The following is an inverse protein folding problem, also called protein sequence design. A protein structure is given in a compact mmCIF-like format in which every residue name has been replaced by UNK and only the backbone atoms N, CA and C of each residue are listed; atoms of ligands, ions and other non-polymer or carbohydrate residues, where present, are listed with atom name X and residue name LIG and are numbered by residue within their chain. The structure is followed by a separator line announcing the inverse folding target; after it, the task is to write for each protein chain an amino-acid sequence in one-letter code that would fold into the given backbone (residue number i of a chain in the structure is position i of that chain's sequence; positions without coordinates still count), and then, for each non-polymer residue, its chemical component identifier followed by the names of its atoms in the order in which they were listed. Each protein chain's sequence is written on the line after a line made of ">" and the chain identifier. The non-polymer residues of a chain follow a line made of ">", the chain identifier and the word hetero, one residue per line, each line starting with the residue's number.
data_IF_143851333253
#
_entry.id   IF_143851333253
#
_cell.length_a   1.000
_cell.length_b   1.000
_cell.length_c   1.000
_cell.angle_alpha   90.00
_cell.angle_beta   90.00
_cell.angle_gamma   90.00
#
_symmetry.space_group_name_H-M   'P 1'
#
loop_
_entity.id
_entity.type
_entity.pdbx_description
1 polymer ?
#
# COMPACT_ATOMS: atom_id res chain seq x y z
N UNK A 1 6.69 11.96 54.11
CA UNK A 1 6.86 12.76 52.50
C UNK A 1 8.00 12.51 52.05
N UNK A 2 9.43 11.92 52.41
CA UNK A 2 9.95 11.27 51.36
C UNK A 2 10.05 9.97 51.15
N UNK A 3 9.79 8.93 52.20
CA UNK A 3 9.64 7.94 51.93
C UNK A 3 8.44 7.41 51.03
N UNK A 4 7.15 8.09 51.67
CA UNK A 4 6.14 8.04 51.00
C UNK A 4 6.08 8.58 49.44
N UNK A 5 6.46 9.38 49.11
CA UNK A 5 6.86 10.39 47.59
C UNK A 5 8.08 8.54 46.90
N UNK A 6 8.75 8.44 47.33
CA UNK A 6 9.69 6.92 47.13
C UNK A 6 8.51 6.21 47.11
N UNK A 7 8.02 5.59 47.49
CA UNK A 7 6.95 4.19 47.45
C UNK A 7 6.15 4.62 46.38
N UNK A 8 5.44 6.09 46.15
CA UNK A 8 4.30 6.09 44.93
C UNK A 8 4.63 6.42 43.69
N UNK A 9 6.31 6.88 43.56
CA UNK A 9 7.32 6.50 42.13
C UNK A 9 7.79 5.04 41.98
N UNK A 10 7.57 4.21 43.39
CA UNK A 10 8.01 3.30 42.65
C UNK A 10 6.75 1.96 41.89
N UNK A 11 5.86 2.37 42.71
CA UNK A 11 4.24 1.99 42.05
C UNK A 11 4.06 2.12 41.32
N UNK A 12 4.37 3.68 40.78
CA UNK A 12 3.99 4.36 39.33
C UNK A 12 5.02 3.81 38.14
N UNK A 13 5.82 3.12 38.48
CA UNK A 13 6.77 2.49 37.47
C UNK A 13 6.46 1.25 37.00
N UNK A 14 6.33 0.83 38.16
CA UNK A 14 6.00 -0.75 38.58
C UNK A 14 4.64 -0.92 37.25
N UNK A 15 3.57 0.12 37.91
CA UNK A 15 2.50 0.26 37.01
C UNK A 15 2.54 0.74 35.47
N UNK A 16 3.38 1.53 35.28
CA UNK A 16 4.44 2.11 33.89
C UNK A 16 4.60 0.36 32.89
N UNK A 17 5.23 -0.06 33.43
CA UNK A 17 6.49 -1.36 33.08
C UNK A 17 4.94 -2.59 32.86
N UNK A 18 3.97 -2.68 33.53
CA UNK A 18 3.13 -3.14 33.34
C UNK A 18 1.95 -2.72 32.45
N UNK A 19 1.44 -1.64 32.07
CA UNK A 19 1.09 -1.45 31.27
C UNK A 19 1.68 -0.98 29.71
N UNK A 20 2.45 -0.97 29.99
CA UNK A 20 3.83 -1.55 28.66
C UNK A 20 3.77 -2.79 28.29
N UNK A 21 3.95 -3.79 28.97
CA UNK A 21 4.05 -4.72 28.73
C UNK A 21 2.74 -5.44 28.20
N UNK A 22 1.73 -5.39 29.31
CA UNK A 22 0.16 -5.58 28.18
C UNK A 22 -0.07 -4.97 26.82
N UNK A 23 0.02 -3.63 26.27
CA UNK A 23 -0.05 -3.33 25.27
C UNK A 23 0.74 -3.88 24.60
N UNK A 24 2.12 -4.18 24.71
CA UNK A 24 2.93 -5.37 23.71
C UNK A 24 2.65 -6.67 23.23
N UNK A 25 1.87 -6.81 24.15
CA UNK A 25 1.12 -8.24 24.09
C UNK A 25 0.07 -8.16 23.50
N UNK A 26 -1.04 -7.34 23.60
CA UNK A 26 -2.25 -7.02 22.65
C UNK A 26 -2.15 -6.43 21.40
N UNK A 27 -0.65 -5.69 21.32
CA UNK A 27 -0.23 -5.32 20.07
C UNK A 27 0.15 -6.36 18.56
N UNK A 28 1.07 -7.35 19.70
CA UNK A 28 1.09 -8.70 19.02
C UNK A 28 0.03 -9.69 18.86
N UNK A 29 -1.12 -9.67 19.56
CA UNK A 29 -2.50 -10.43 19.34
C UNK A 29 -3.07 -10.43 18.10
N UNK A 30 -3.12 -8.50 18.12
CA UNK A 30 -3.96 -7.71 17.47
C UNK A 30 -3.15 -8.03 15.47
N UNK A 31 -1.69 -7.89 15.85
CA UNK A 31 -1.29 -8.13 14.31
C UNK A 31 -1.11 -9.71 13.69
N UNK A 32 -0.93 -10.37 14.84
CA UNK A 32 -1.11 -12.18 14.66
C UNK A 32 -2.58 -12.21 14.08
N UNK A 33 -3.65 -11.57 14.79
CA UNK A 33 -4.92 -11.56 14.48
C UNK A 33 -4.95 -11.40 12.81
N UNK A 34 -5.00 -10.10 12.85
CA UNK A 34 -4.75 -9.24 11.33
C UNK A 34 -4.20 -10.06 10.58
N UNK A 35 -3.08 -10.39 10.45
CA UNK A 35 -2.05 -11.35 9.42
C UNK A 35 -2.81 -12.62 8.93
N UNK A 36 -3.19 -13.72 9.78
CA UNK A 36 -3.77 -14.71 9.90
C UNK A 36 -5.31 -14.27 9.23
N UNK A 37 -6.16 -13.76 9.93
CA UNK A 37 -7.17 -13.75 8.75
C UNK A 37 -7.75 -12.80 7.63
N UNK A 38 -6.26 -11.85 7.11
CA UNK A 38 -5.91 -10.91 6.14
C UNK A 38 -5.88 -12.22 5.08
N UNK A 39 -4.73 -12.85 5.32
CA UNK A 39 -4.17 -13.61 4.49
C UNK A 39 -5.46 -14.59 4.01
N UNK A 40 -6.43 -15.21 4.96
CA UNK A 40 -7.44 -15.90 4.39
C UNK A 40 -8.40 -15.10 3.46
N UNK A 41 -8.82 -14.17 3.98
CA UNK A 41 -9.59 -13.01 3.09
C UNK A 41 -8.95 -13.06 2.05
N UNK A 42 -7.82 -12.85 1.83
CA UNK A 42 -7.10 -12.38 0.29
C UNK A 42 -7.46 -13.59 -0.03
N UNK A 43 -6.82 -14.68 0.21
CA UNK A 43 -7.10 -16.50 -0.70
C UNK A 43 -8.50 -16.10 -0.97
N UNK A 44 -9.77 -15.88 -0.18
CA UNK A 44 -10.95 -16.21 -0.53
C UNK A 44 -11.49 -14.76 -1.76
N UNK A 45 -10.80 -14.10 -1.74
CA UNK A 45 -10.74 -12.97 -2.65
C UNK A 45 -10.87 -12.82 -4.38
N UNK A 46 -9.73 -14.11 -3.84
CA UNK A 46 -9.19 -14.37 -5.56
C UNK A 46 -10.61 -15.20 -6.31
N UNK A 47 -11.77 -15.45 -5.62
CA UNK A 47 -13.19 -16.34 -6.06
C UNK A 47 -13.93 -15.15 -6.17
N UNK A 48 -13.93 -14.48 -7.59
CA UNK A 48 -15.65 -13.49 -8.08
C UNK A 48 -16.45 -13.57 -6.72
N UNK A 49 -17.08 -14.80 -6.51
CA UNK A 49 -18.12 -14.61 -5.42
C UNK A 49 -18.20 -14.27 -4.59
N UNK A 50 -17.34 -14.20 -3.79
CA UNK A 50 -16.40 -13.66 -2.45
C UNK A 50 -16.34 -12.13 -2.70
N UNK A 51 -15.54 -11.65 -4.21
CA UNK A 51 -15.19 -10.24 -4.35
C UNK A 51 -17.35 -9.91 -4.08
N UNK A 52 -17.98 -10.09 -4.85
CA UNK A 52 -19.41 -9.80 -4.96
C UNK A 52 -20.05 -9.67 -3.65
N UNK A 53 -20.19 -10.68 -3.23
CA UNK A 53 -20.13 -10.76 -1.23
C UNK A 53 -19.26 -9.68 -0.62
N UNK A 54 -18.24 -9.42 -0.74
CA UNK A 54 -17.73 -8.22 0.12
C UNK A 54 -17.70 -6.92 -0.31
N UNK A 55 -18.40 -6.64 -1.48
CA UNK A 55 -18.81 -5.52 -2.56
C UNK A 55 -20.19 -4.63 -2.15
N UNK A 56 -21.13 -5.32 -1.31
CA UNK A 56 -22.25 -5.10 -0.74
C UNK A 56 -22.18 -4.13 0.23
N UNK A 57 -23.02 -2.90 -0.30
CA UNK A 57 -22.29 -1.37 -0.16
C UNK A 57 -21.87 -1.11 1.40
N UNK A 58 -23.21 -1.71 2.37
CA UNK A 58 -22.24 -1.25 4.08
C UNK A 58 -21.49 -2.25 4.31
N UNK A 59 -20.97 -3.36 4.02
CA UNK A 59 -19.69 -4.30 4.07
C UNK A 59 -18.62 -3.52 3.47
N UNK A 60 -18.27 -3.25 2.44
CA UNK A 60 -16.88 -2.70 1.87
C UNK A 60 -17.05 -1.27 2.49
N UNK A 61 -17.84 0.00 2.91
CA UNK A 61 -17.63 0.89 3.41
C UNK A 61 -17.15 0.87 4.99
N UNK A 62 -17.22 -0.59 5.93
CA UNK A 62 -17.12 -0.36 7.00
C UNK A 62 -15.63 -0.89 6.59
N UNK A 63 -15.10 -2.00 5.79
CA UNK A 63 -14.02 -2.34 5.89
C UNK A 63 -13.21 -1.79 5.07
N UNK A 64 -13.32 -0.64 4.31
CA UNK A 64 -12.62 0.37 4.07
C UNK A 64 -11.85 1.01 4.45
N UNK A 65 -12.86 1.71 6.19
CA UNK A 65 -12.72 2.96 6.80
C UNK A 65 -11.64 1.76 7.67
N UNK A 66 -12.02 0.65 8.40
CA UNK A 66 -11.15 -0.69 8.90
C UNK A 66 -9.37 -0.60 8.30
N UNK A 67 -9.71 -0.68 7.11
CA UNK A 67 -8.43 -0.75 6.35
C UNK A 67 -7.74 0.59 6.58
N UNK A 68 -8.30 1.82 6.07
CA UNK A 68 -7.46 3.06 6.36
C UNK A 68 -7.36 3.78 7.75
N UNK A 69 -7.97 3.41 8.78
CA UNK A 69 -7.15 3.35 10.40
C UNK A 69 -6.05 2.44 10.23
N UNK A 70 -5.95 1.59 9.56
CA UNK A 70 -5.04 0.67 10.19
C UNK A 70 -3.52 0.90 9.21
N UNK A 71 -3.60 1.17 8.07
CA UNK A 71 -2.73 1.45 6.89
C UNK A 71 -1.97 3.15 7.67
N UNK A 72 -3.04 3.83 8.04
CA UNK A 72 -2.67 4.93 8.38
C UNK A 72 -1.92 5.09 10.22
N UNK A 73 -2.01 4.05 11.10
CA UNK A 73 -1.72 3.74 11.80
C UNK A 73 0.18 3.06 11.72
N UNK A 74 -0.40 2.14 10.58
CA UNK A 74 1.03 1.18 10.41
C UNK A 74 2.13 2.53 9.59
N UNK A 75 2.03 3.35 8.59
CA UNK A 75 2.70 4.47 8.14
C UNK A 75 2.81 5.51 9.56
N UNK A 76 1.80 5.85 10.16
CA UNK A 76 2.74 6.89 11.85
C UNK A 76 3.79 6.31 12.44
N UNK A 77 3.72 5.13 12.37
CA UNK A 77 4.11 4.17 13.64
C UNK A 77 5.36 3.78 13.07
N UNK A 78 5.86 3.46 11.77
CA UNK A 78 7.09 3.39 11.45
C UNK A 78 7.28 4.04 10.48
N UNK A 79 6.53 5.08 9.53
CA UNK A 79 7.33 6.11 8.52
C UNK A 79 8.21 5.10 7.43
N UNK A 80 9.50 5.70 7.41
CA UNK A 80 10.39 5.26 6.94
C UNK A 80 11.21 3.94 7.28
N UNK A 81 11.12 3.80 8.59
CA UNK A 81 11.30 2.45 8.96
C UNK A 81 10.73 1.27 9.41
N UNK A 82 10.21 0.82 8.11
CA UNK A 82 8.87 -0.34 8.38
C UNK A 82 9.36 -1.42 8.81
N UNK A 83 8.79 -2.59 9.24
CA UNK A 83 9.17 -4.12 9.55
C UNK A 83 10.06 -4.65 8.36
N UNK A 84 10.13 -5.69 8.81
CA UNK A 84 10.91 -6.30 7.44
C UNK A 84 9.57 -8.04 7.26
N UNK A 85 9.58 -8.05 5.98
CA UNK A 85 8.17 -8.62 5.47
C UNK A 85 7.75 -9.97 5.93
N UNK A 86 8.77 -10.06 7.04
CA UNK A 86 7.93 -11.63 7.95
C UNK A 86 7.08 -11.56 9.13
N UNK A 87 7.52 -10.32 9.32
CA UNK A 87 6.57 -9.96 10.50
C UNK A 87 4.62 -9.78 10.34
N UNK A 88 4.41 -9.80 11.42
CA UNK A 88 3.05 -9.88 11.41
C UNK A 88 2.23 -8.56 10.63
N UNK A 89 2.69 -7.74 11.13
CA UNK A 89 1.98 -6.13 10.90
C UNK A 89 2.50 -6.10 9.43
N UNK A 90 3.74 -6.42 8.79
CA UNK A 90 3.74 -6.13 7.46
C UNK A 90 3.18 -7.36 6.96
N UNK A 91 3.34 -8.46 6.98
CA UNK A 91 2.44 -9.22 6.44
C UNK A 91 0.84 -8.72 6.41
N UNK A 92 0.64 -8.04 7.39
CA UNK A 92 -1.03 -7.66 7.38
C UNK A 92 -1.50 -6.56 6.40
N UNK A 93 -0.70 -6.01 6.49
CA UNK A 93 -0.24 -4.70 5.48
C UNK A 93 -0.58 -5.35 3.82
N UNK A 94 0.34 -6.35 3.84
CA UNK A 94 0.51 -6.90 2.57
C UNK A 94 -0.48 -7.76 1.70
N UNK A 95 -1.46 -8.50 2.90
CA UNK A 95 -2.73 -8.66 2.47
C UNK A 95 -3.74 -7.90 2.51
N UNK A 96 -4.14 -6.64 3.34
CA UNK A 96 -5.09 -5.53 3.06
C UNK A 96 -5.12 -5.34 1.32
N UNK A 97 -3.25 -5.20 0.98
CA UNK A 97 -3.21 -4.69 -0.13
C UNK A 97 -3.81 -5.84 -1.42
N UNK A 98 -3.55 -7.16 -0.77
CA UNK A 98 -3.65 -8.19 -1.95
C UNK A 98 -5.30 -8.04 -2.04
N UNK A 99 -6.20 -8.17 -1.34
CA UNK A 99 -7.94 -8.08 -0.95
C UNK A 99 -8.23 -6.63 -1.64
N UNK A 100 -7.33 -5.46 -1.24
CA UNK A 100 -7.69 -4.50 -2.55
C UNK A 100 -7.50 -4.89 -3.82
N UNK A 101 -6.59 -4.97 -4.08
CA UNK A 101 -5.87 -5.38 -5.45
C UNK A 101 -6.95 -6.14 -6.28
N UNK A 102 -7.81 -7.61 -5.37
CA UNK A 102 -8.63 -8.64 -5.83
C UNK A 102 -10.21 -7.66 -6.42
N UNK A 103 -10.57 -6.92 -5.34
CA UNK A 103 -11.43 -6.05 -5.36
C UNK A 103 -11.56 -5.12 -6.57
N UNK A 104 -10.69 -4.45 -6.65
CA UNK A 104 -10.23 -3.21 -8.03
C UNK A 104 -10.00 -4.13 -9.23
N UNK A 105 -10.63 -5.43 -9.44
CA UNK A 105 -10.63 -6.16 -10.99
C UNK A 105 -12.01 -6.15 -11.12
N UNK A 106 -13.07 -6.06 -10.32
CA UNK A 106 -14.37 -5.86 -10.44
C UNK A 106 -14.81 -4.35 -11.10
N UNK A 107 -15.82 -4.51 -11.70
CA UNK A 107 -16.24 -2.83 -12.08
C UNK A 107 -16.51 -2.35 -11.05
N UNK A 108 -17.68 -3.17 -10.15
CA UNK A 108 -18.45 -2.63 -8.45
C UNK A 108 -17.31 -1.95 -7.64
N UNK A 109 -16.12 -3.05 -7.36
CA UNK A 109 -15.08 -2.41 -6.69
C UNK A 109 -14.45 -1.10 -7.46
N UNK A 110 -13.90 -1.14 -8.32
CA UNK A 110 -13.90 -0.40 -9.15
C UNK A 110 -14.11 1.04 -9.22
N UNK A 111 -15.66 1.10 -8.93
CA UNK A 111 -16.58 1.88 -8.84
C UNK A 111 -16.59 2.73 -7.67
N UNK A 112 -16.32 1.57 -6.61
CA UNK A 112 -16.60 2.38 -5.28
C UNK A 112 -15.24 3.02 -4.88
N UNK A 113 -13.69 2.31 -5.41
CA UNK A 113 -12.42 2.92 -4.97
C UNK A 113 -12.54 4.61 -5.83
N UNK A 114 -12.71 4.35 -6.81
CA UNK A 114 -13.02 5.99 -7.44
C UNK A 114 -13.95 6.66 -7.56
N UNK A 115 -15.20 6.47 -7.08
CA UNK A 115 -16.37 7.51 -6.95
C UNK A 115 -16.97 7.32 -5.50
N UNK A 116 -16.30 6.79 -4.69
CA UNK A 116 -17.25 6.44 -3.28
C UNK A 116 -15.72 7.07 -2.36
N UNK A 117 -16.49 8.57 -1.10
CA UNK A 117 -15.37 8.58 -0.33
C UNK A 117 -14.52 8.03 0.76
N UNK A 118 -15.22 6.52 1.03
CA UNK A 118 -14.22 5.78 1.83
C UNK A 118 -14.03 4.73 1.21
N UNK A 119 -14.09 5.20 0.01
CA UNK A 119 -13.11 3.98 -1.17
C UNK A 119 -11.72 5.12 -1.43
N UNK A 120 -12.15 5.88 -1.89
CA UNK A 120 -10.81 7.40 -2.35
C UNK A 120 -9.98 7.59 -1.22
N UNK A 121 -10.38 7.79 0.07
CA UNK A 121 -9.75 7.66 1.18
C UNK A 121 -8.98 6.56 1.20
N UNK A 122 -9.05 4.63 1.00
CA UNK A 122 -7.93 4.07 1.15
C UNK A 122 -6.98 4.65 -0.18
N UNK A 123 -7.65 4.39 -1.08
CA UNK A 123 -6.61 4.60 -1.95
C UNK A 123 -5.79 6.04 -2.05
N UNK A 124 -6.03 6.95 -1.19
CA UNK A 124 -5.16 8.22 -0.97
C UNK A 124 -4.06 7.57 0.37
N UNK A 125 -4.29 6.46 1.25
CA UNK A 125 -3.59 6.00 2.06
C UNK A 125 -2.71 4.84 1.44
N UNK A 126 -3.00 4.31 0.47
CA UNK A 126 -2.26 3.49 -0.43
C UNK A 126 -1.13 4.13 -1.03
N UNK A 127 -1.56 5.21 -2.20
CA UNK A 127 -0.23 6.19 -2.13
C UNK A 127 0.50 6.69 -1.22
N UNK A 128 -0.01 7.48 0.32
CA UNK A 128 1.04 7.58 1.09
C UNK A 128 1.95 6.30 1.68
N UNK A 129 1.56 4.97 1.89
CA UNK A 129 2.02 3.81 2.06
C UNK A 129 3.48 3.75 1.13
N UNK A 130 3.03 3.54 -0.38
CA UNK A 130 4.10 3.72 -1.34
C UNK A 130 5.00 4.79 -1.19
N UNK A 131 4.86 6.49 -0.65
CA UNK A 131 5.49 7.25 -0.58
C UNK A 131 6.71 6.68 0.32
N UNK A 132 6.19 6.51 1.43
CA UNK A 132 7.18 6.05 2.62
C UNK A 132 7.70 4.17 2.82
N UNK A 133 7.25 3.85 2.21
CA UNK A 133 7.75 2.24 1.74
C UNK A 133 9.32 2.32 1.25
N UNK A 134 9.93 1.91 2.60
CA UNK A 134 11.91 1.80 2.34
C UNK A 134 11.95 0.93 0.90
N UNK A 135 13.21 0.93 0.07
CA UNK A 135 13.54 0.17 -1.06
C UNK A 135 13.22 -1.37 -0.19
N UNK A 136 14.05 -1.65 0.55
CA UNK A 136 13.89 -3.27 0.97
C UNK A 136 12.61 -3.75 1.15
N UNK A 137 11.30 -3.07 0.94
CA UNK A 137 9.99 -3.90 0.48
C UNK A 137 9.25 -3.36 -0.88
N UNK A 138 10.29 -2.99 -1.00
CA UNK A 138 9.95 -2.81 -2.90
C UNK A 138 8.97 -3.97 -3.58
N UNK A 139 9.98 -4.96 -3.35
CA UNK A 139 9.30 -6.28 -4.42
C UNK A 139 8.22 -6.43 -3.51
N UNK A 140 8.07 -6.45 -2.38
CA UNK A 140 6.40 -6.80 -1.68
C UNK A 140 5.57 -5.71 -2.11
N UNK A 141 5.59 -4.86 -0.80
CA UNK A 141 4.95 -3.78 -0.70
C UNK A 141 4.37 -2.87 -1.99
N UNK A 142 5.26 -2.39 -2.02
CA UNK A 142 5.06 -1.35 -3.81
C UNK A 142 4.45 -2.21 -5.09
N UNK A 143 5.02 -3.27 -5.06
CA UNK A 143 4.32 -3.96 -5.99
C UNK A 143 2.84 -4.49 -6.00
N UNK A 144 2.36 -4.80 -5.16
CA UNK A 144 1.07 -5.08 -4.63
C UNK A 144 0.26 -4.12 -4.87
N UNK A 145 0.99 -2.60 -3.90
CA UNK A 145 0.03 -1.08 -4.26
C UNK A 145 0.26 -1.03 -4.93
N UNK A 146 1.36 -0.83 -6.15
CA UNK A 146 1.11 -0.43 -7.56
C UNK A 146 0.30 -1.19 -8.48
N UNK A 147 0.05 -2.37 -8.21
CA UNK A 147 -1.09 -3.28 -9.08
C UNK A 147 -2.47 -2.61 -8.48
N UNK A 148 -3.01 -2.15 -7.12
CA UNK A 148 -4.10 -1.57 -6.80
C UNK A 148 -4.07 -0.47 -7.42
N UNK A 149 -3.17 0.56 -7.88
CA UNK A 149 -3.02 1.93 -7.84
C UNK A 149 -3.33 1.60 -9.59
N UNK A 150 -2.71 0.77 -10.44
CA UNK A 150 -2.76 0.48 -11.75
C UNK A 150 -4.35 0.12 -12.32
N UNK A 151 -4.89 -0.65 -11.03
CA UNK A 151 -6.46 -1.15 -11.16
C UNK A 151 -7.42 -0.09 -11.23
N UNK A 152 -7.02 0.87 -10.55
CA UNK A 152 -7.93 1.80 -10.13
C UNK A 152 -8.05 3.21 -11.15
N UNK A 153 -6.44 3.40 -11.70
CA UNK A 153 -6.42 4.41 -12.67
C UNK A 153 -6.64 4.66 -14.20
N UNK A 154 -6.86 2.87 -14.58
CA UNK A 154 -7.34 2.75 -15.70
C UNK A 154 -9.08 2.60 -15.76
N UNK A 155 -9.62 2.92 -14.95
CA UNK A 155 -10.85 2.95 -14.46
C UNK A 155 -11.65 4.90 -14.71
N UNK A 156 -12.91 4.82 -14.89
CA UNK A 156 -12.97 6.42 -15.55
C UNK A 156 -12.77 7.61 -13.98
N UNK A 157 -11.75 8.40 -14.81
CA UNK A 157 -11.36 9.35 -13.87
C UNK A 157 -10.18 9.46 -12.65
N UNK A 158 -9.97 7.93 -12.75
CA UNK A 158 -9.20 7.15 -11.48
C UNK A 158 -7.75 7.45 -10.91
N UNK A 159 -7.31 8.10 -12.24
CA UNK A 159 -6.17 8.69 -12.39
C UNK A 159 -5.89 9.94 -11.87
N UNK A 160 -7.11 10.81 -11.97
CA UNK A 160 -7.77 11.83 -11.33
C UNK A 160 -6.74 11.90 -9.52
N UNK A 161 -6.62 10.84 -8.87
CA UNK A 161 -6.33 10.68 -7.65
C UNK A 161 -5.28 10.41 -7.36
N UNK A 162 -4.30 10.34 -8.33
CA UNK A 162 -2.71 9.74 -8.35
C UNK A 162 -2.19 11.21 -8.93
N UNK A 163 -2.60 12.48 -9.24
CA UNK A 163 -2.16 13.67 -9.61
C UNK A 163 -1.09 14.12 -8.87
N UNK A 164 0.32 13.18 -8.18
CA UNK A 164 1.29 13.71 -7.28
C UNK A 164 2.21 13.70 -7.42
N UNK A 165 2.95 14.56 -7.47
CA UNK A 165 4.65 14.63 -7.96
C UNK A 165 5.61 13.48 -7.33
N UNK A 166 5.36 13.71 -5.97
CA UNK A 166 5.91 12.56 -4.85
C UNK A 166 5.60 11.52 -5.30
N UNK A 167 4.21 11.00 -6.10
CA UNK A 167 4.01 9.80 -6.52
C UNK A 167 5.00 9.53 -7.65
N UNK A 168 4.85 10.81 -9.17
CA UNK A 168 5.68 10.18 -10.17
C UNK A 168 7.21 10.32 -9.75
N UNK A 169 7.28 10.56 -8.87
CA UNK A 169 8.96 11.02 -8.46
C UNK A 169 9.46 9.72 -8.17
N UNK A 170 8.64 8.98 -7.35
CA UNK A 170 9.09 7.49 -6.38
C UNK A 170 8.95 6.65 -7.31
N UNK A 171 8.00 6.41 -8.70
CA UNK A 171 7.95 5.93 -9.77
C UNK A 171 9.52 5.81 -10.56
N UNK A 172 9.72 7.02 -11.18
CA UNK A 172 11.21 7.31 -11.40
C UNK A 172 12.44 6.63 -10.83
N UNK A 173 12.31 7.17 -9.76
CA UNK A 173 13.52 6.33 -8.86
C UNK A 173 13.07 4.79 -8.31
N UNK A 174 11.96 4.21 -8.98
CA UNK A 174 12.26 3.02 -8.64
C UNK A 174 11.89 2.24 -10.00
N UNK A 175 12.04 2.96 -11.42
CA UNK A 175 12.54 3.06 -12.69
C UNK A 175 14.11 2.76 -12.94
N UNK A 176 14.54 3.52 -12.00
CA UNK A 176 15.89 3.70 -12.06
C UNK A 176 16.96 2.21 -12.01
N UNK A 177 16.25 2.05 -10.81
CA UNK A 177 17.46 0.47 -9.68
C UNK A 177 16.81 -0.67 -10.83
N UNK A 178 16.69 -0.64 -11.99
CA UNK A 178 16.68 -2.04 -12.62
C UNK A 178 18.11 -2.45 -13.62
N UNK A 179 18.53 -3.31 -12.96
CA UNK A 179 19.96 -4.27 -13.65
C UNK A 179 19.42 -5.13 -14.62
N UNK A 180 19.54 -5.86 -15.63
CA UNK A 180 19.11 -6.94 -16.66
C UNK A 180 18.84 -8.37 -15.46
N UNK A 181 19.08 -8.44 -14.07
CA UNK A 181 18.62 -9.11 -13.65
C UNK A 181 17.48 -8.93 -12.84
N UNK A 182 17.72 -8.04 -12.55
CA UNK A 182 15.75 -7.43 -11.63
C UNK A 182 14.81 -7.41 -12.30
N UNK A 183 14.54 -7.24 -13.55
CA UNK A 183 13.37 -7.19 -14.06
C UNK A 183 12.27 -8.09 -13.35
N UNK A 184 11.45 -7.38 -12.61
CA UNK A 184 10.58 -8.18 -11.84
C UNK A 184 9.11 -7.35 -11.45
N UNK A 185 7.90 -7.95 -11.52
CA UNK A 185 6.77 -7.76 -11.23
C UNK A 185 6.68 -5.96 -10.74
N UNK A 186 7.50 -5.60 -9.70
CA UNK A 186 7.64 -4.47 -9.38
C UNK A 186 7.70 -3.36 -10.52
N UNK A 187 8.84 -3.52 -11.34
CA UNK A 187 9.23 -2.69 -12.75
C UNK A 187 7.79 -3.02 -13.42
N UNK A 188 7.31 -4.28 -13.68
CA UNK A 188 5.74 -4.16 -14.37
C UNK A 188 5.00 -3.51 -14.22
N UNK A 189 4.81 -3.41 -12.91
CA UNK A 189 3.40 -2.58 -12.41
C UNK A 189 3.80 -1.28 -11.93
N UNK A 190 5.15 -0.52 -12.00
CA UNK A 190 5.69 0.45 -12.39
C UNK A 190 5.26 1.40 -13.27
N UNK A 191 5.80 0.79 -14.94
CA UNK A 191 5.29 1.31 -15.67
C UNK A 191 3.82 1.20 -16.38
N UNK A 192 3.68 0.02 -16.30
CA UNK A 192 1.66 -0.22 -16.15
C UNK A 192 1.03 1.27 -15.41
N UNK A 193 1.48 1.63 -14.13
CA UNK A 193 0.95 2.98 -13.93
C UNK A 193 1.14 3.92 -14.45
N UNK A 194 2.57 4.18 -14.58
CA UNK A 194 3.03 5.27 -15.02
C UNK A 194 2.63 5.67 -16.47
N UNK A 195 2.06 4.15 -17.33
CA UNK A 195 1.17 4.68 -18.67
C UNK A 195 -0.13 4.99 -18.40
N UNK A 196 -0.89 3.96 -17.48
CA UNK A 196 -1.95 4.43 -17.41
C UNK A 196 -1.88 6.04 -16.57
N UNK A 197 -1.10 7.05 -15.94
CA UNK A 197 -1.52 8.03 -15.76
C UNK A 197 -0.78 9.14 -16.36
N UNK A 198 -0.13 8.78 -17.73
CA UNK A 198 0.15 9.33 -18.92
C UNK A 198 -0.99 9.25 -19.98
N UNK A 199 -2.01 8.14 -19.78
CA UNK A 199 -2.78 8.37 -21.20
C UNK A 199 -3.74 9.46 -21.39
N UNK A 200 -4.19 10.11 -20.57
CA UNK A 200 -5.23 11.21 -20.32
C UNK A 200 -4.94 11.93 -19.46
N UNK A 201 -3.54 12.79 -19.66
CA UNK A 201 -2.90 13.91 -18.95
C UNK A 201 -3.72 15.30 -19.08
N UNK A 202 -4.10 15.68 -18.18
CA UNK A 202 -4.45 17.15 -17.82
C UNK A 202 -3.19 17.89 -18.30
N UNK A 203 -3.33 18.95 -18.20
CA UNK A 203 -2.19 20.22 -17.90
C UNK A 203 -0.99 20.21 -16.70
N UNK A 204 -1.83 19.72 -15.38
CA UNK A 204 -1.03 19.59 -14.64
C UNK A 204 0.00 18.26 -14.47
N UNK A 205 -0.46 17.13 -14.75
CA UNK A 205 -0.10 15.76 -14.51
C UNK A 205 1.12 15.58 -15.99
N UNK A 206 1.36 16.80 -17.20
CA UNK A 206 1.76 17.00 -18.14
C UNK A 206 3.21 17.42 -17.59
N UNK A 207 2.89 18.80 -16.86
CA UNK A 207 3.89 19.23 -16.16
C UNK A 207 4.78 18.52 -14.80
N UNK A 208 3.98 17.92 -14.14
CA UNK A 208 4.39 16.78 -12.68
C UNK A 208 5.46 15.65 -13.86
N UNK A 209 5.23 15.33 -14.70
CA UNK A 209 5.86 14.23 -15.68
C UNK A 209 6.96 14.72 -16.19
N UNK A 210 6.71 15.89 -17.12
CA UNK A 210 8.06 16.15 -17.73
C UNK A 210 9.19 17.06 -16.55
N UNK A 211 8.66 16.96 -15.42
CA UNK A 211 9.45 17.69 -14.31
C UNK A 211 10.20 16.12 -13.32
N UNK A 212 9.88 15.23 -13.26
CA UNK A 212 9.96 14.25 -12.35
C UNK A 212 10.50 13.12 -13.41
N UNK A 213 10.14 13.22 -14.28
CA UNK A 213 10.45 11.22 -15.03
C UNK A 213 11.83 12.12 -16.32
N UNK A 214 12.43 10.92 -16.25
CA UNK A 214 14.11 10.90 -16.77
C UNK A 214 13.37 10.36 -18.07
N UNK A 215 12.94 10.39 -19.20
CA UNK A 215 12.78 10.06 -20.38
C UNK A 215 14.03 9.05 -20.73
N UNK A 216 15.14 9.33 -20.80
CA UNK A 216 16.41 8.73 -21.06
C UNK A 216 16.39 7.39 -20.34
N UNK A 217 15.77 7.13 -18.95
CA UNK A 217 16.26 5.83 -17.95
C UNK A 217 14.69 4.96 -18.96
N UNK A 218 13.81 6.09 -19.10
CA UNK A 218 12.25 4.63 -19.70
C UNK A 218 12.77 4.12 -20.75
N UNK A 219 13.66 4.98 -21.77
CA UNK A 219 13.92 4.46 -23.43
C UNK A 219 14.83 3.53 -23.10
N UNK A 220 16.07 3.57 -22.16
CA UNK A 220 16.77 2.26 -22.31
C UNK A 220 15.79 0.78 -21.73
N UNK A 221 14.77 1.11 -21.62
CA UNK A 221 13.37 0.09 -21.22
C UNK A 221 13.00 -0.52 -22.63
N UNK A 222 13.04 0.03 -23.82
CA UNK A 222 12.58 0.05 -24.39
C UNK A 222 13.78 -1.38 -25.60
N UNK A 223 14.78 -1.01 -25.53
CA UNK A 223 15.89 -2.17 -25.59
C UNK A 223 15.44 -3.52 -25.06
N UNK A 224 14.66 -3.73 -24.02
CA UNK A 224 14.15 -5.52 -23.94
C UNK A 224 12.41 -6.07 -24.45
N UNK A 225 13.22 -6.85 -25.33
CA UNK A 225 12.57 -7.57 -26.07
C UNK A 225 11.97 -9.05 -24.92
N UNK A 226 11.05 -9.15 -25.34
CA UNK A 226 10.09 -10.87 -24.46
C UNK A 226 10.66 -11.82 -24.33
N UNK A 227 11.68 -12.17 -25.65
CA UNK A 227 12.88 -13.45 -25.62
C UNK A 227 14.08 -13.56 -24.79
N UNK A 228 14.38 -12.70 -23.92
CA UNK A 228 15.39 -12.20 -22.97
C UNK A 228 14.59 -12.66 -21.41
N UNK A 229 13.12 -12.66 -21.44
CA UNK A 229 12.18 -12.48 -19.68
C UNK A 229 12.20 -13.98 -19.49
N UNK A 230 12.55 -15.25 -20.14
CA UNK A 230 11.95 -16.43 -20.28
C UNK A 230 13.49 -17.66 -19.99
N UNK A 231 14.29 -16.97 -19.76
CA UNK A 231 15.69 -17.57 -20.20
C UNK A 231 16.38 -17.53 -18.63
#
# INVERSE_FOLDING_TARGET
>A
MENESLATINKLQFQIAELKMQLKQQSTFCSNIGSTFGYYLWKATQMPAIVDMVLQKDKITKMAKLFTGILSSFVETYNNQMPPINTCETKFILNILGIVANLTTSKSGCHFFTQINDGINLVNHIVTLVLCTPYSLKHNLKKIAYAVLYNVSIQCNGHLLMENNKLIKTLDNDLKVTTYKDIDDTLLFSLKLLHSLTKNMNKSMCTIVRNEINLQEILKLTRYTETELTA
#
